data_IF_637444279933
#
_entry.id   IF_637444279933
#
_cell.length_a   1.000
_cell.length_b   1.000
_cell.length_c   1.000
_cell.angle_alpha   90.00
_cell.angle_beta   90.00
_cell.angle_gamma   90.00
#
_symmetry.space_group_name_H-M   'P 1'
#
loop_
_entity.id
_entity.type
_entity.pdbx_description
1 polymer ?
#
# COMPACT_ATOMS: atom_id res chain seq x y z
N UNK A 1 -10.20 7.95 -5.10
CA UNK A 1 -9.99 7.61 -6.50
C UNK A 1 -11.48 7.85 -7.30
N UNK A 2 -11.22 8.49 -8.56
CA UNK A 2 -12.63 8.95 -9.40
C UNK A 2 -12.99 7.30 -9.99
N UNK A 3 -14.47 7.04 -10.07
CA UNK A 3 -15.14 6.28 -10.61
C UNK A 3 -14.68 6.37 -12.68
N UNK A 4 -14.27 5.59 -13.21
CA UNK A 4 -13.93 5.54 -14.58
C UNK A 4 -14.74 5.26 -15.46
N UNK A 5 -16.04 4.56 -15.15
CA UNK A 5 -17.54 4.74 -15.49
C UNK A 5 -17.62 5.84 -15.52
N UNK A 6 -18.05 6.87 -14.31
CA UNK A 6 -18.60 7.87 -14.42
C UNK A 6 -17.93 9.18 -16.23
N UNK A 7 -16.61 8.82 -15.53
CA UNK A 7 -15.75 9.54 -16.69
C UNK A 7 -16.03 9.18 -18.28
N UNK A 8 -16.22 8.05 -18.24
CA UNK A 8 -16.65 7.09 -19.75
C UNK A 8 -18.18 7.68 -20.22
N UNK A 9 -18.76 7.91 -19.08
CA UNK A 9 -20.58 8.25 -19.36
C UNK A 9 -20.89 9.64 -19.40
N UNK A 10 -19.51 10.91 -18.50
CA UNK A 10 -19.94 12.05 -18.96
C UNK A 10 -18.42 12.90 -18.61
N UNK A 11 -17.98 12.28 -19.65
CA UNK A 11 -16.77 12.98 -19.92
C UNK A 11 -16.60 14.71 -19.67
N UNK A 12 -17.63 14.86 -20.18
CA UNK A 12 -17.55 16.41 -20.17
C UNK A 12 -17.23 17.41 -18.78
N UNK A 13 -18.22 16.36 -18.18
CA UNK A 13 -18.50 17.29 -17.09
C UNK A 13 -16.94 17.07 -16.34
N UNK A 14 -15.74 16.36 -16.22
CA UNK A 14 -14.78 15.88 -15.86
C UNK A 14 -13.83 17.28 -16.75
N UNK A 15 -13.59 17.06 -17.71
CA UNK A 15 -13.16 17.84 -18.75
C UNK A 15 -13.27 19.57 -18.39
N UNK A 16 -14.50 20.20 -17.90
CA UNK A 16 -14.95 21.51 -17.73
C UNK A 16 -14.41 21.10 -15.96
N UNK A 17 -14.59 20.68 -15.23
CA UNK A 17 -14.33 20.79 -13.75
C UNK A 17 -12.80 20.61 -13.60
N UNK A 18 -11.73 19.77 -14.34
CA UNK A 18 -10.35 20.00 -14.14
C UNK A 18 -9.65 21.02 -15.07
N UNK A 19 -10.34 21.88 -16.35
CA UNK A 19 -10.44 22.94 -17.42
C UNK A 19 -10.18 24.48 -15.99
N UNK A 20 -11.04 24.08 -15.07
CA UNK A 20 -11.45 25.36 -14.10
C UNK A 20 -10.14 25.48 -13.16
N UNK A 21 -9.60 24.35 -13.12
CA UNK A 21 -8.28 23.99 -11.89
C UNK A 21 -7.22 24.66 -13.04
N UNK A 22 -6.87 24.59 -14.04
CA UNK A 22 -5.52 24.86 -15.39
C UNK A 22 -6.43 24.05 -16.54
N UNK A 23 -6.43 25.52 -17.66
CA UNK A 23 -6.48 25.22 -18.81
C UNK A 23 -6.02 24.29 -19.60
N UNK A 24 -7.11 23.30 -20.01
CA UNK A 24 -6.59 22.53 -21.33
C UNK A 24 -5.89 21.05 -20.29
N UNK A 25 -6.41 20.97 -18.82
CA UNK A 25 -6.01 20.30 -17.93
C UNK A 25 -7.09 19.02 -18.07
N UNK A 26 -8.32 19.10 -18.34
CA UNK A 26 -9.22 18.35 -18.52
C UNK A 26 -9.22 17.68 -19.63
N UNK A 27 -9.00 18.18 -21.01
CA UNK A 27 -9.19 18.10 -22.04
C UNK A 27 -7.37 16.65 -22.15
N UNK A 28 -6.84 17.02 -21.84
CA UNK A 28 -5.45 16.15 -22.30
C UNK A 28 -5.93 15.17 -21.33
N UNK A 29 -6.23 15.20 -19.77
CA UNK A 29 -6.05 14.10 -18.42
C UNK A 29 -7.79 12.93 -18.82
N UNK A 30 -8.72 13.35 -19.42
CA UNK A 30 -9.92 12.61 -19.71
C UNK A 30 -9.04 11.77 -21.07
N UNK A 31 -8.41 12.36 -22.25
CA UNK A 31 -8.25 11.87 -23.22
C UNK A 31 -7.03 10.64 -23.04
N UNK A 32 -6.34 10.57 -21.75
CA UNK A 32 -5.36 9.42 -21.26
C UNK A 32 -5.73 8.95 -20.83
N UNK A 33 -6.99 9.22 -19.74
CA UNK A 33 -7.63 8.28 -18.78
C UNK A 33 -8.59 7.16 -19.45
N UNK A 34 -9.59 7.80 -20.57
CA UNK A 34 -9.62 6.70 -21.85
C UNK A 34 -9.28 5.69 -22.91
N UNK A 35 -8.18 6.28 -23.22
CA UNK A 35 -7.37 5.47 -23.92
C UNK A 35 -6.55 4.08 -22.92
N UNK A 36 -6.09 4.48 -21.69
CA UNK A 36 -5.74 3.51 -20.72
C UNK A 36 -7.18 2.65 -20.25
N UNK A 37 -8.42 3.13 -19.65
CA UNK A 37 -9.05 2.11 -19.79
C UNK A 37 -9.68 1.10 -20.91
N UNK A 38 -9.56 2.10 -22.32
CA UNK A 38 -9.43 1.09 -23.59
C UNK A 38 -8.87 -0.12 -23.71
N UNK A 39 -7.23 0.40 -23.20
CA UNK A 39 -6.06 -0.71 -23.43
C UNK A 39 -6.47 -1.50 -22.60
N UNK A 40 -6.48 -1.20 -20.86
CA UNK A 40 -6.87 -2.04 -20.18
C UNK A 40 -7.86 -3.43 -20.24
N UNK A 41 -9.47 -3.11 -21.23
CA UNK A 41 -10.71 -3.27 -21.36
C UNK A 41 -10.10 -4.22 -22.69
N UNK A 42 -9.29 -3.93 -23.61
CA UNK A 42 -8.74 -5.07 -24.28
C UNK A 42 -7.95 -6.20 -24.10
N UNK A 43 -7.00 -5.81 -23.05
CA UNK A 43 -6.27 -6.85 -22.52
C UNK A 43 -7.58 -7.89 -21.31
N UNK A 44 -8.37 -6.95 -21.11
CA UNK A 44 -9.11 -8.04 -20.26
C UNK A 44 -10.24 -8.92 -20.88
N UNK A 45 -10.40 -8.78 -22.36
CA UNK A 45 -11.04 -9.50 -22.98
C UNK A 45 -9.82 -10.46 -23.69
N UNK A 46 -8.86 -9.97 -24.47
CA UNK A 46 -8.05 -10.94 -24.60
C UNK A 46 -7.54 -12.62 -23.89
N UNK A 47 -7.32 -11.88 -22.29
CA UNK A 47 -7.15 -12.35 -21.23
C UNK A 47 -8.08 -13.77 -21.37
N UNK A 48 -10.02 -13.19 -21.17
CA UNK A 48 -10.68 -13.97 -21.46
C UNK A 48 -11.17 -14.78 -22.45
N UNK A 49 -10.55 -14.27 -24.05
CA UNK A 49 -10.44 -15.22 -24.92
C UNK A 49 -9.92 -16.36 -24.94
N UNK A 50 -8.32 -15.98 -24.43
CA UNK A 50 -7.54 -17.17 -24.43
C UNK A 50 -7.65 -18.22 -23.53
N UNK A 51 -8.51 -17.90 -22.35
CA UNK A 51 -9.20 -18.69 -21.15
C UNK A 51 -10.00 -19.50 -21.21
N UNK A 52 -11.48 -18.94 -22.21
CA UNK A 52 -11.91 -19.68 -22.60
C UNK A 52 -11.77 -20.79 -23.88
N UNK A 53 -10.78 -20.50 -24.47
CA UNK A 53 -10.07 -20.72 -25.76
C UNK A 53 -9.73 -22.40 -25.51
N UNK A 54 -8.67 -22.07 -24.07
CA UNK A 54 -8.32 -23.26 -23.44
C UNK A 54 -8.97 -24.40 -22.86
N UNK A 55 -9.95 -23.76 -22.19
CA UNK A 55 -11.04 -24.60 -21.50
C UNK A 55 -11.75 -25.19 -22.13
N UNK A 56 -11.94 -24.97 -23.65
CA UNK A 56 -13.10 -25.55 -25.08
C UNK A 56 -11.81 -26.12 -25.30
N UNK A 57 -10.45 -26.64 -25.78
CA UNK A 57 -9.45 -27.22 -26.05
C UNK A 57 -9.67 -28.34 -25.49
N UNK A 58 -9.48 -27.62 -23.77
CA UNK A 58 -9.51 -28.87 -22.90
C UNK A 58 -10.56 -30.37 -22.51
N UNK A 59 -11.30 -29.56 -22.94
CA UNK A 59 -12.66 -30.91 -22.81
C UNK A 59 -12.46 -31.15 -23.96
N UNK A 60 -12.12 -31.26 -25.44
CA UNK A 60 -12.09 -31.45 -26.89
C UNK A 60 -10.63 -32.78 -25.93
N UNK A 61 -9.63 -32.70 -25.58
CA UNK A 61 -8.43 -33.37 -25.22
C UNK A 61 -8.68 -34.69 -24.75
N UNK A 62 -10.50 -34.63 -23.62
CA UNK A 62 -10.69 -35.87 -23.28
C UNK A 62 -11.29 -36.50 -23.63
N UNK A 63 -12.37 -36.08 -24.93
CA UNK A 63 -12.69 -36.57 -26.09
C UNK A 63 -11.53 -37.39 -27.26
N UNK A 64 -10.62 -37.17 -27.52
CA UNK A 64 -9.79 -37.49 -28.39
C UNK A 64 -9.23 -38.60 -27.44
N UNK A 65 -9.00 -38.37 -26.05
CA UNK A 65 -8.27 -39.64 -25.69
C UNK A 65 -9.26 -41.08 -25.47
N UNK A 66 -10.53 -40.64 -24.93
CA UNK A 66 -11.88 -41.35 -24.95
C UNK A 66 -11.37 -42.08 -26.04
N UNK A 67 -11.76 -41.48 -27.43
CA UNK A 67 -11.68 -42.55 -28.89
C UNK A 67 -9.95 -42.86 -28.99
N UNK A 68 -9.24 -42.73 -28.19
CA UNK A 68 -7.96 -43.53 -28.13
C UNK A 68 -6.74 -42.62 -29.64
N UNK A 69 -7.34 -41.65 -29.96
CA UNK A 69 -6.53 -40.57 -30.91
C UNK A 69 -5.67 -40.08 -29.91
N UNK A 70 -4.45 -40.84 -30.52
CA UNK A 70 -2.93 -40.09 -30.02
C UNK A 70 -2.58 -38.83 -30.61
N UNK A 71 -2.74 -38.67 -31.88
CA UNK A 71 -2.15 -37.84 -32.89
C UNK A 71 -3.26 -36.56 -32.40
N UNK A 72 -4.36 -36.89 -32.08
CA UNK A 72 -5.35 -35.56 -31.92
C UNK A 72 -5.03 -34.48 -30.61
N UNK A 73 -5.20 -35.74 -29.78
CA UNK A 73 -4.58 -35.66 -28.18
C UNK A 73 -3.55 -34.85 -28.12
N UNK A 74 -2.19 -35.27 -28.64
CA UNK A 74 -0.97 -33.88 -28.79
C UNK A 74 -1.13 -32.37 -29.54
N UNK A 75 -2.05 -32.73 -30.65
CA UNK A 75 -2.33 -31.76 -31.06
C UNK A 75 -3.28 -30.69 -30.05
N UNK A 76 -3.85 -31.02 -29.97
CA UNK A 76 -4.72 -29.84 -28.53
C UNK A 76 -4.21 -29.84 -27.16
N UNK A 77 -3.21 -30.78 -26.71
CA UNK A 77 -2.02 -30.45 -25.84
C UNK A 77 -1.05 -29.65 -26.16
N UNK A 78 -0.65 -29.17 -27.37
CA UNK A 78 -0.40 -28.33 -28.18
C UNK A 78 -0.61 -26.67 -27.69
N UNK A 79 -1.84 -27.05 -28.35
CA UNK A 79 -2.80 -26.13 -28.48
C UNK A 79 -3.28 -25.03 -27.19
N UNK A 80 -3.59 -26.26 -25.85
CA UNK A 80 -3.54 -25.67 -24.95
C UNK A 80 -2.25 -25.19 -24.16
N UNK A 81 -0.98 -25.71 -24.80
CA UNK A 81 0.46 -25.02 -23.91
C UNK A 81 0.58 -23.54 -24.51
N UNK A 82 0.47 -23.25 -25.88
CA UNK A 82 0.08 -22.08 -26.28
C UNK A 82 -0.80 -20.90 -25.92
N UNK A 83 -1.90 -21.52 -25.71
CA UNK A 83 -3.17 -20.62 -24.70
C UNK A 83 -2.66 -20.33 -23.62
N UNK A 84 -2.36 -21.35 -22.75
CA UNK A 84 -1.20 -21.12 -21.47
C UNK A 84 -0.15 -19.54 -21.42
N UNK A 85 0.67 -19.77 -22.62
CA UNK A 85 1.37 -18.70 -22.89
C UNK A 85 0.48 -17.42 -23.15
N UNK A 86 -0.53 -17.66 -23.81
CA UNK A 86 -0.85 -16.29 -24.33
C UNK A 86 -1.75 -15.74 -23.02
N UNK A 87 -2.43 -16.15 -21.84
CA UNK A 87 -2.79 -16.07 -20.91
C UNK A 87 -2.05 -15.19 -20.10
N UNK A 88 -0.50 -16.21 -20.03
CA UNK A 88 0.12 -15.37 -19.14
C UNK A 88 0.90 -14.02 -19.46
N UNK A 89 0.72 -13.92 -20.78
CA UNK A 89 0.90 -12.74 -22.01
C UNK A 89 -0.35 -11.45 -21.30
N UNK A 90 -1.42 -11.82 -21.42
CA UNK A 90 -2.47 -11.22 -21.76
C UNK A 90 -2.81 -10.78 -19.76
N UNK A 91 -2.66 -11.66 -18.70
CA UNK A 91 -2.52 -11.25 -17.60
C UNK A 91 -1.68 -10.22 -17.34
N UNK A 92 -0.37 -10.39 -17.67
CA UNK A 92 0.76 -9.33 -17.46
C UNK A 92 0.62 -8.17 -17.90
N UNK A 93 -0.44 -7.90 -19.49
CA UNK A 93 -0.54 -6.84 -20.13
C UNK A 93 -1.80 -6.33 -19.10
N UNK A 94 -2.54 -6.65 -18.74
CA UNK A 94 -4.11 -6.34 -17.97
C UNK A 94 -3.36 -5.82 -17.30
N UNK A 95 -2.62 -6.29 -16.34
CA UNK A 95 -2.06 -5.79 -14.47
C UNK A 95 -1.50 -4.81 -14.63
N UNK A 96 -0.29 -4.46 -15.97
CA UNK A 96 0.62 -3.66 -16.13
C UNK A 96 -0.74 -2.05 -16.55
N UNK A 97 -1.52 -2.09 -17.50
CA UNK A 97 -2.60 -1.23 -17.97
C UNK A 97 -3.43 -0.89 -16.94
N UNK A 98 -3.78 -1.96 -15.56
CA UNK A 98 -4.66 -1.01 -14.44
C UNK A 98 -3.68 -0.84 -13.57
N UNK A 99 -2.62 -0.56 -13.43
CA UNK A 99 -1.66 -0.51 -12.56
C UNK A 99 -1.62 1.52 -13.20
N UNK A 100 -1.46 1.17 -14.95
CA UNK A 100 -0.83 2.96 -15.02
C UNK A 100 -2.16 3.82 -14.92
N UNK A 101 -3.23 3.18 -15.31
CA UNK A 101 -4.86 3.74 -15.37
C UNK A 101 -4.92 4.46 -13.82
N UNK A 102 -5.12 3.39 -12.67
CA UNK A 102 -4.58 3.03 -11.03
C UNK A 102 -3.77 4.92 -10.39
N UNK A 103 -2.71 4.43 -11.20
CA UNK A 103 -1.62 5.73 -10.72
C UNK A 103 -2.49 7.12 -11.28
N UNK A 104 -2.75 7.27 -12.72
CA UNK A 104 -2.77 8.46 -13.06
C UNK A 104 -4.48 8.76 -11.99
N UNK A 105 -5.56 7.71 -12.05
CA UNK A 105 -6.51 8.40 -11.20
C UNK A 105 -6.44 8.68 -9.55
N UNK A 106 -5.05 8.20 -9.24
CA UNK A 106 -4.76 8.95 -7.77
C UNK A 106 -4.87 9.70 -7.79
N UNK A 107 -3.52 9.94 -8.72
CA UNK A 107 -2.76 11.24 -8.86
C UNK A 107 -3.95 13.12 -8.95
N UNK A 108 -4.77 12.33 -9.49
CA UNK A 108 -5.87 14.03 -10.36
C UNK A 108 -6.58 14.54 -8.74
N UNK A 109 -6.43 15.76 -8.84
CA UNK A 109 -7.09 16.72 -8.09
C UNK A 109 -8.90 16.68 -8.01
N UNK A 110 -9.24 16.75 -7.22
CA UNK A 110 -10.37 16.71 -7.03
C UNK A 110 -11.51 17.61 -7.72
N UNK A 111 -12.61 17.59 -8.06
CA UNK A 111 -13.35 18.58 -8.88
C UNK A 111 -14.05 19.34 -8.07
N UNK A 112 -13.27 20.51 -8.17
CA UNK A 112 -14.33 22.06 -7.54
C UNK A 112 -15.84 21.61 -7.69
N UNK A 113 -16.79 22.04 -6.56
CA UNK A 113 -17.39 22.50 -6.73
C UNK A 113 -18.34 23.69 -7.39
N UNK A 114 -19.64 23.21 -7.86
CA UNK A 114 -20.13 24.69 -8.62
C UNK A 114 -20.32 26.24 -7.84
N UNK A 115 -20.37 26.10 -6.57
CA UNK A 115 -20.57 27.29 -5.71
C UNK A 115 -18.95 27.81 -5.66
N UNK A 116 -17.76 26.72 -6.01
CA UNK A 116 -16.62 27.60 -5.93
C UNK A 116 -16.39 28.55 -7.23
N UNK A 117 -16.00 29.89 -6.78
CA UNK A 117 -15.42 30.71 -7.63
C UNK A 117 -14.03 30.05 -8.77
N UNK A 118 -14.10 31.08 -9.74
CA UNK A 118 -12.83 30.90 -10.43
C UNK A 118 -12.01 31.86 -9.62
N UNK A 119 -10.61 31.57 -9.61
CA UNK A 119 -9.80 32.46 -9.74
C UNK A 119 -8.43 31.00 -9.55
N UNK A 120 -7.23 31.73 -9.57
CA UNK A 120 -5.69 31.27 -10.07
C UNK A 120 -5.12 31.10 -8.74
N UNK A 121 -5.43 31.64 -7.74
CA UNK A 121 -4.46 32.11 -6.27
C UNK A 121 -6.11 32.00 -4.89
N UNK A 122 -5.08 32.42 -4.01
CA UNK A 122 -6.48 32.61 -3.03
C UNK A 122 -6.51 33.97 -2.70
N UNK A 123 -6.22 35.40 -3.79
CA UNK A 123 -7.13 36.15 -4.03
C UNK A 123 -8.32 36.07 -4.70
N UNK A 124 -8.50 35.29 -5.51
CA UNK A 124 -9.77 34.66 -5.91
C UNK A 124 -11.13 34.53 -4.82
N UNK A 125 -10.68 34.04 -3.84
CA UNK A 125 -11.66 33.48 -2.30
C UNK A 125 -12.76 34.75 -2.63
N UNK A 126 -13.97 34.25 -2.09
CA UNK A 126 -14.93 35.11 -1.82
C UNK A 126 -15.03 34.66 -0.36
N UNK A 127 -15.40 35.40 0.53
CA UNK A 127 -15.94 35.77 1.77
C UNK A 127 -17.36 35.42 1.76
N UNK A 128 -17.61 34.09 2.14
CA UNK A 128 -18.93 33.75 2.33
C UNK A 128 -19.40 34.05 3.98
N UNK A 129 -19.14 34.21 4.81
CA UNK A 129 -19.63 34.72 5.80
C UNK A 129 -18.45 35.22 7.06
N UNK A 130 -18.93 36.38 8.18
CA UNK A 130 -17.72 36.61 9.02
C UNK A 130 -18.63 36.76 10.54
N UNK A 131 -18.00 36.09 11.39
CA UNK A 131 -18.21 36.22 12.93
C UNK A 131 -17.23 36.94 13.82
N UNK A 132 -17.89 37.68 14.36
CA UNK A 132 -17.29 38.59 15.29
C UNK A 132 -16.50 39.79 14.89
N UNK A 133 -16.22 40.54 15.75
CA UNK A 133 -14.90 41.41 15.62
C UNK A 133 -13.96 41.09 16.46
N UNK A 134 -12.47 40.90 15.36
CA UNK A 134 -11.02 40.67 16.33
C UNK A 134 -10.84 42.07 17.18
N UNK A 135 -10.07 41.69 18.40
CA UNK A 135 -9.46 42.86 18.82
C UNK A 135 -8.35 43.55 18.09
N UNK A 136 -8.73 44.38 17.92
CA UNK A 136 -7.34 45.16 17.53
C UNK A 136 -5.94 45.02 18.43
N UNK A 137 -5.24 44.60 18.57
CA UNK A 137 -3.76 44.40 19.55
C UNK A 137 -2.61 45.15 18.90
N UNK A 138 -2.12 46.75 19.67
CA UNK A 138 -1.03 47.30 19.35
C UNK A 138 -0.24 46.09 19.64
N UNK A 139 1.05 46.11 18.60
CA UNK A 139 2.21 45.70 18.42
C UNK A 139 2.05 44.06 18.28
N UNK A 140 1.17 43.04 18.02
CA UNK A 140 0.94 41.88 18.45
C UNK A 140 2.56 40.69 18.11
N UNK A 141 2.43 40.14 19.07
CA UNK A 141 3.31 39.22 19.26
C UNK A 141 3.17 37.84 18.87
N UNK A 142 3.95 36.91 17.63
CA UNK A 142 3.33 35.67 17.34
C UNK A 142 3.37 34.69 18.30
N UNK A 143 2.73 33.41 17.87
CA UNK A 143 2.40 32.57 19.44
C UNK A 143 3.72 31.66 19.73
N UNK A 144 5.32 31.60 18.78
CA UNK A 144 6.17 31.48 19.44
C UNK A 144 6.64 32.19 20.27
N UNK A 145 7.00 33.36 20.12
CA UNK A 145 7.55 34.84 21.02
C UNK A 145 6.46 34.80 22.19
N UNK A 146 5.09 34.50 22.27
CA UNK A 146 4.53 34.62 23.59
C UNK A 146 4.57 33.74 24.32
N UNK A 147 5.06 32.36 23.76
CA UNK A 147 5.23 31.02 24.06
C UNK A 147 6.16 30.54 25.14
N UNK A 148 7.48 31.07 24.24
CA UNK A 148 8.75 31.43 24.60
C UNK A 148 9.01 31.98 26.27
N UNK A 149 8.19 33.44 25.87
CA UNK A 149 8.25 33.96 26.95
C UNK A 149 7.58 34.31 28.24
N UNK A 150 7.01 33.30 28.21
CA UNK A 150 6.05 32.27 29.73
C UNK A 150 7.13 31.62 29.79
N UNK A 151 7.22 31.86 31.59
CA UNK A 151 8.14 30.93 32.23
C UNK A 151 7.44 30.23 33.37
N UNK A 152 7.99 28.80 33.43
CA UNK A 152 8.18 27.68 34.37
C UNK A 152 8.33 28.54 35.57
N UNK A 153 8.65 28.06 36.79
CA UNK A 153 8.84 28.34 38.00
C UNK A 153 10.56 28.36 38.35
N UNK A 154 11.16 27.04 37.36
CA UNK A 154 12.16 26.84 37.08
C UNK A 154 12.96 27.51 36.04
N UNK A 155 12.52 28.50 35.59
CA UNK A 155 12.96 29.52 34.65
C UNK A 155 12.97 28.75 33.17
N UNK A 156 12.17 27.95 32.76
CA UNK A 156 12.10 26.99 31.99
C UNK A 156 11.26 27.71 30.97
N UNK A 157 11.24 27.73 29.54
CA UNK A 157 10.24 28.48 28.75
C UNK A 157 9.40 27.44 28.81
N UNK A 158 7.97 27.63 28.72
CA UNK A 158 6.73 27.16 28.86
C UNK A 158 6.70 26.47 27.26
N UNK A 159 6.74 27.25 26.56
CA UNK A 159 6.94 26.60 24.73
C UNK A 159 8.25 26.36 24.74
N UNK A 160 8.80 25.52 24.38
CA UNK A 160 10.39 25.17 23.94
C UNK A 160 10.91 24.74 22.72
N UNK A 161 10.88 25.43 22.00
CA UNK A 161 11.29 24.85 20.09
C UNK A 161 12.97 24.45 20.60
N UNK A 162 13.69 24.97 21.67
CA UNK A 162 15.16 24.36 21.21
C UNK A 162 15.52 23.09 21.92
N UNK A 163 14.87 22.73 22.95
CA UNK A 163 14.61 21.79 23.42
C UNK A 163 13.91 20.68 22.35
N UNK A 164 12.85 21.03 21.60
CA UNK A 164 12.03 19.96 21.03
C UNK A 164 13.06 20.00 19.54
N UNK A 165 13.96 20.92 19.10
CA UNK A 165 15.16 20.63 18.04
C UNK A 165 15.71 19.60 18.40
N UNK A 166 16.41 19.79 19.70
CA UNK A 166 17.21 18.62 20.24
C UNK A 166 17.15 17.08 20.08
N UNK A 167 15.62 16.77 20.80
CA UNK A 167 14.65 15.78 20.16
C UNK A 167 14.87 14.95 19.72
N UNK A 168 13.95 16.13 18.37
CA UNK A 168 13.37 15.52 17.37
C UNK A 168 13.72 16.38 16.07
N UNK A 169 14.36 17.71 15.90
CA UNK A 169 14.86 17.83 14.96
C UNK A 169 13.49 19.31 14.86
N UNK A 170 14.12 19.88 13.65
CA UNK A 170 12.81 21.38 13.58
C UNK A 170 11.43 21.07 13.60
N UNK A 171 10.80 22.37 13.67
CA UNK A 171 9.55 22.27 13.60
C UNK A 171 8.60 21.88 14.74
N UNK A 172 9.43 21.03 15.73
CA UNK A 172 8.56 20.17 16.93
C UNK A 172 8.43 21.41 18.15
N UNK A 173 7.96 21.37 18.72
CA UNK A 173 7.71 21.80 20.00
C UNK A 173 7.51 20.93 21.25
N UNK A 174 8.03 21.77 22.48
CA UNK A 174 8.06 20.63 23.76
C UNK A 174 7.29 21.71 24.93
N UNK A 175 6.20 21.44 25.09
CA UNK A 175 5.04 22.02 26.09
C UNK A 175 5.61 21.92 27.86
N UNK A 176 5.42 22.89 28.47
CA UNK A 176 5.79 22.97 29.77
C UNK A 176 4.58 23.34 30.93
N UNK A 177 4.33 22.82 31.87
CA UNK A 177 2.99 23.36 33.07
C UNK A 177 1.93 24.17 32.52
N UNK A 178 1.80 25.17 32.44
CA UNK A 178 0.07 25.46 32.22
C UNK A 178 0.24 25.69 30.42
N UNK A 179 1.00 25.77 29.45
CA UNK A 179 0.79 25.75 28.46
C UNK A 179 0.39 23.87 27.94
N UNK A 180 1.55 22.80 28.70
CA UNK A 180 1.04 21.56 28.62
C UNK A 180 0.01 21.11 28.99
N UNK A 181 -0.88 21.69 30.43
CA UNK A 181 -2.51 21.62 30.67
C UNK A 181 -3.68 22.00 29.74
N UNK A 182 -3.02 23.44 29.24
CA UNK A 182 -3.70 24.01 28.49
C UNK A 182 -3.92 23.36 26.93
N UNK A 183 -3.29 22.64 26.54
CA UNK A 183 -3.12 21.89 25.34
C UNK A 183 -3.86 20.32 25.59
N UNK A 184 -3.99 20.06 26.72
CA UNK A 184 -4.53 18.78 26.70
C UNK A 184 -6.07 19.29 27.62
N UNK A 185 -6.35 20.06 28.23
CA UNK A 185 -7.51 20.89 28.14
C UNK A 185 -8.37 21.28 26.92
N UNK A 186 -7.53 21.71 25.94
CA UNK A 186 -8.12 22.66 24.56
C UNK A 186 -8.74 21.23 23.84
N UNK A 187 -7.51 19.58 23.92
CA UNK A 187 -8.07 18.24 23.13
C UNK A 187 -9.36 17.94 23.86
N UNK A 188 -9.31 17.47 25.15
CA UNK A 188 -10.37 17.33 26.23
C UNK A 188 -11.98 17.87 25.30
N UNK A 189 -11.98 19.30 25.63
CA UNK A 189 -13.24 20.19 25.29
C UNK A 189 -13.49 20.02 24.05
N UNK A 190 -12.72 19.62 22.71
CA UNK A 190 -12.92 19.52 21.59
C UNK A 190 -13.71 17.97 21.41
N UNK A 191 -13.08 16.81 22.27
CA UNK A 191 -13.59 15.66 21.80
C UNK A 191 -14.75 16.02 22.51
N UNK A 192 -15.00 16.27 23.53
CA UNK A 192 -16.21 16.35 24.58
C UNK A 192 -17.49 16.96 23.59
N UNK A 193 -17.52 18.02 23.21
CA UNK A 193 -18.50 18.72 21.92
C UNK A 193 -18.45 17.78 21.07
N UNK A 194 -17.13 17.30 20.16
CA UNK A 194 -18.04 16.64 18.89
C UNK A 194 -18.71 14.88 19.61
N UNK A 195 -18.81 14.25 20.79
CA UNK A 195 -19.11 12.98 20.89
C UNK A 195 -20.68 13.26 22.09
N UNK A 196 -20.47 14.70 22.46
CA UNK A 196 -21.64 15.23 23.57
C UNK A 196 -23.04 15.82 22.51
N UNK A 197 -22.33 16.69 21.30
CA UNK A 197 -22.81 17.68 20.39
C UNK A 197 -23.35 17.44 19.18
N UNK A 198 -22.41 17.07 18.76
CA UNK A 198 -22.23 16.48 17.33
C UNK A 198 -22.27 14.95 16.89
N UNK A 199 -22.89 14.06 17.79
CA UNK A 199 -23.50 12.61 17.90
C UNK A 199 -22.02 12.21 17.02
N UNK A 200 -20.94 11.84 17.33
CA UNK A 200 -19.54 11.43 17.03
C UNK A 200 -19.08 10.00 17.71
N UNK A 201 -18.19 9.17 17.93
CA UNK A 201 -17.67 7.99 18.73
C UNK A 201 -16.16 8.01 18.93
N UNK A 202 -16.27 8.68 20.26
CA UNK A 202 -14.73 8.51 20.56
C UNK A 202 -14.17 6.95 20.25
N UNK A 203 -13.15 6.89 19.80
CA UNK A 203 -12.54 5.61 18.63
C UNK A 203 -11.17 5.69 19.03
N UNK A 204 -10.33 4.92 20.00
CA UNK A 204 -8.86 4.56 19.79
C UNK A 204 -8.68 3.62 19.05
N UNK A 205 -7.47 3.88 18.22
CA UNK A 205 -7.25 3.64 17.62
C UNK A 205 -5.50 3.04 17.13
N UNK A 206 -4.78 2.45 16.54
CA UNK A 206 -3.47 2.06 16.19
C UNK A 206 -2.52 3.63 15.90
N UNK A 207 -1.89 3.75 15.82
CA UNK A 207 -1.28 4.91 15.52
C UNK A 207 -0.40 4.86 13.96
N UNK A 208 0.24 3.52 14.24
CA UNK A 208 0.96 3.06 13.22
C UNK A 208 0.06 2.31 12.26
N UNK A 209 0.07 2.81 10.95
CA UNK A 209 -1.03 2.06 10.03
C UNK A 209 -0.11 1.44 8.99
N UNK A 210 -0.68 0.87 7.98
CA UNK A 210 -0.19 0.31 6.64
C UNK A 210 -0.77 1.56 5.96
N UNK A 211 0.26 0.94 4.60
CA UNK A 211 0.35 2.36 3.62
C UNK A 211 -1.14 2.11 3.04
N UNK A 212 -2.41 1.08 3.06
CA UNK A 212 -3.55 0.62 2.01
C UNK A 212 -4.41 1.76 3.17
N UNK A 213 -4.05 1.92 4.11
CA UNK A 213 -5.25 2.59 5.04
C UNK A 213 -4.70 4.54 4.21
N UNK A 214 -3.63 4.81 4.36
CA UNK A 214 -2.98 5.74 3.42
C UNK A 214 -3.59 6.41 2.21
N UNK A 215 -3.76 5.07 1.56
CA UNK A 215 -3.66 4.87 -0.07
C UNK A 215 -5.69 5.10 0.00
N UNK A 216 -6.27 4.51 0.81
CA UNK A 216 -8.03 4.53 1.15
C UNK A 216 -8.37 6.24 1.64
N UNK A 217 -7.50 6.51 2.51
CA UNK A 217 -7.80 8.66 2.62
C UNK A 217 -7.15 9.61 1.65
N UNK A 218 -6.40 8.91 0.67
CA UNK A 218 -5.76 9.96 -0.33
C UNK A 218 -4.31 10.19 0.10
N UNK A 219 -3.74 9.59 1.15
CA UNK A 219 -2.51 10.50 1.15
C UNK A 219 -1.41 9.88 0.51
N UNK A 220 -1.57 8.76 0.42
CA UNK A 220 -0.68 7.92 -0.57
C UNK A 220 -1.00 7.80 -2.03
N UNK A 221 0.02 7.70 -3.07
CA UNK A 221 1.15 8.61 -2.74
C UNK A 221 1.62 9.73 -3.37
N UNK A 222 0.12 10.66 -3.01
CA UNK A 222 0.57 11.94 -3.16
C UNK A 222 1.59 12.94 -2.19
N UNK A 223 1.63 12.78 -0.74
CA UNK A 223 2.29 13.22 0.06
C UNK A 223 3.02 12.18 1.08
N UNK A 224 3.71 11.07 0.16
CA UNK A 224 4.59 10.28 1.05
C UNK A 224 5.59 10.99 1.64
N UNK A 225 6.13 12.28 1.04
CA UNK A 225 7.41 12.74 1.73
C UNK A 225 6.99 13.73 2.86
N UNK A 226 5.78 14.17 3.25
CA UNK A 226 5.10 14.28 4.61
C UNK A 226 4.91 13.61 5.29
N UNK A 227 4.67 12.71 5.16
CA UNK A 227 4.55 11.30 6.49
C UNK A 227 5.81 10.58 6.92
N UNK A 228 6.17 10.47 8.05
CA UNK A 228 7.09 9.82 9.00
C UNK A 228 6.37 8.18 8.71
N UNK A 229 7.67 7.80 7.96
CA UNK A 229 7.47 6.44 8.25
C UNK A 229 8.48 5.61 9.02
N UNK A 230 8.08 3.93 8.74
CA UNK A 230 9.29 3.17 10.09
C UNK A 230 8.91 1.90 9.42
N UNK A 231 10.16 1.21 9.28
CA UNK A 231 10.20 0.05 8.58
C UNK A 231 10.67 -0.93 9.79
N UNK A 232 10.02 -2.32 9.97
CA UNK A 232 10.24 -3.60 10.98
C UNK A 232 10.41 -4.62 9.75
N UNK A 233 11.94 -5.64 10.37
CA UNK A 233 12.13 -6.73 9.46
C UNK A 233 10.78 -7.54 10.23
N UNK A 234 9.86 -8.17 9.20
CA UNK A 234 9.33 -9.39 10.20
C UNK A 234 9.76 -10.61 9.75
N UNK A 235 10.75 -10.75 11.18
CA UNK A 235 11.65 -11.97 11.34
C UNK A 235 10.51 -13.78 11.08
N UNK A 236 9.48 -12.92 11.80
CA UNK A 236 8.63 -14.67 11.88
C UNK A 236 8.38 -14.78 10.80
N UNK A 237 8.17 -13.72 9.54
CA UNK A 237 7.42 -14.15 8.23
C UNK A 237 9.18 -15.03 7.66
N UNK A 238 9.88 -14.37 7.63
CA UNK A 238 11.05 -14.63 7.19
C UNK A 238 11.88 -16.11 7.39
N UNK A 239 11.68 -16.05 8.85
CA UNK A 239 11.51 -17.82 9.11
C UNK A 239 10.59 -18.53 8.74
N UNK A 240 9.24 -18.40 8.79
CA UNK A 240 8.36 -19.40 8.64
C UNK A 240 8.58 -20.04 6.65
N UNK A 241 8.83 -18.79 5.66
CA UNK A 241 9.23 -18.90 4.47
C UNK A 241 10.21 -20.27 3.97
N UNK A 242 11.64 -19.37 5.30
CA UNK A 242 12.69 -20.17 5.32
C UNK A 242 12.28 -21.96 5.49
N UNK A 243 11.91 -22.05 6.56
CA UNK A 243 11.87 -23.19 7.10
C UNK A 243 10.61 -23.97 6.42
N UNK A 244 9.62 -23.47 5.37
CA UNK A 244 9.24 -23.82 3.89
C UNK A 244 9.78 -24.38 2.83
N UNK A 245 11.03 -23.19 2.94
CA UNK A 245 11.59 -23.86 1.70
C UNK A 245 12.83 -25.11 2.00
N UNK A 246 13.60 -24.75 3.53
CA UNK A 246 14.04 -26.03 3.70
C UNK A 246 13.18 -27.47 3.76
N UNK A 247 12.32 -27.53 4.14
CA UNK A 247 11.32 -28.71 4.21
C UNK A 247 10.77 -29.00 3.24
N UNK A 248 10.69 -28.34 1.67
CA UNK A 248 10.61 -28.93 0.60
C UNK A 248 11.80 -29.44 -0.11
N UNK A 249 13.07 -28.69 0.61
CA UNK A 249 14.28 -29.05 0.19
C UNK A 249 14.53 -30.58 0.40
N UNK A 250 14.23 -30.76 1.49
CA UNK A 250 14.77 -32.19 2.56
C UNK A 250 13.84 -33.06 1.47
N UNK A 251 12.62 -32.81 1.34
CA UNK A 251 11.68 -33.93 0.59
C UNK A 251 12.56 -34.21 -0.34
N UNK A 252 12.98 -32.87 -1.34
CA UNK A 252 13.20 -33.44 -2.73
C UNK A 252 15.11 -34.18 -2.80
N UNK A 253 15.74 -33.79 -1.72
CA UNK A 253 16.80 -34.35 -1.44
C UNK A 253 16.73 -35.80 -0.93
N UNK A 254 15.62 -36.08 -0.26
CA UNK A 254 14.93 -38.03 -0.22
C UNK A 254 14.81 -38.93 -0.83
N UNK A 255 14.03 -37.75 -1.78
CA UNK A 255 13.45 -38.98 -3.36
C UNK A 255 14.24 -38.75 -4.49
N UNK A 256 15.58 -37.90 -4.54
CA UNK A 256 16.21 -37.80 -5.01
C UNK A 256 18.13 -38.64 -4.78
N UNK A 257 17.72 -39.21 -3.57
CA UNK A 257 18.65 -39.92 -3.14
C UNK A 257 18.71 -41.25 -3.00
N UNK A 258 19.70 -42.37 -3.87
CA UNK A 258 19.50 -43.33 -3.57
C UNK A 258 19.92 -43.91 -2.18
N UNK A 259 18.93 -44.14 -1.68
CA UNK A 259 18.80 -44.83 0.41
C UNK A 259 18.85 -46.61 -0.24
N UNK A 260 19.11 -47.47 -1.29
CA UNK A 260 18.32 -48.92 -1.02
C UNK A 260 19.58 -49.63 -0.39
N UNK A 261 20.49 -48.84 0.12
CA UNK A 261 21.54 -49.59 1.15
C UNK A 261 20.70 -49.44 2.38
N UNK A 262 20.29 -48.38 3.04
CA UNK A 262 18.72 -48.96 3.89
C UNK A 262 18.11 -49.78 4.27
N UNK A 263 18.02 -50.66 3.09
CA UNK A 263 17.31 -51.80 2.88
C UNK A 263 17.75 -53.27 3.29
N UNK A 264 19.21 -52.96 3.88
CA UNK A 264 19.93 -53.97 4.72
C UNK A 264 19.94 -53.81 5.87
N UNK A 265 19.62 -52.86 7.01
CA UNK A 265 19.58 -52.27 8.25
C UNK A 265 18.79 -52.32 8.75
N UNK A 266 18.82 -53.01 10.05
CA UNK A 266 17.82 -53.05 11.10
C UNK A 266 16.77 -51.49 10.97
N UNK A 267 15.81 -51.65 11.74
CA UNK A 267 14.79 -51.07 11.41
C UNK A 267 15.15 -49.63 12.34
N UNK A 268 16.04 -49.40 13.55
CA UNK A 268 16.18 -48.77 14.71
C UNK A 268 17.49 -48.08 14.15
N UNK A 269 18.50 -48.93 13.32
CA UNK A 269 19.48 -48.28 13.18
C UNK A 269 19.63 -46.90 11.65
N UNK A 270 18.25 -47.88 10.53
CA UNK A 270 17.75 -47.34 9.43
C UNK A 270 17.39 -45.73 9.91
N UNK A 271 16.23 -46.00 11.17
CA UNK A 271 15.97 -44.53 11.62
C UNK A 271 16.23 -43.72 11.63
N UNK A 272 17.90 -43.83 12.62
CA UNK A 272 18.80 -43.23 13.44
C UNK A 272 19.89 -42.59 12.13
N UNK A 273 19.84 -43.74 10.58
CA UNK A 273 21.07 -43.26 9.88
C UNK A 273 20.10 -42.07 9.20
N UNK A 274 19.09 -42.49 8.72
CA UNK A 274 18.29 -41.30 7.75
C UNK A 274 18.30 -39.87 8.58
N UNK A 275 17.63 -39.86 9.66
CA UNK A 275 17.82 -38.64 10.84
C UNK A 275 19.45 -37.91 10.82
N UNK A 276 20.52 -38.56 10.83
CA UNK A 276 21.55 -38.54 10.64
C UNK A 276 22.07 -37.85 9.56
N UNK A 277 21.48 -38.36 8.46
CA UNK A 277 21.92 -37.81 6.92
C UNK A 277 20.77 -36.77 6.50
N UNK A 278 19.46 -36.63 7.41
CA UNK A 278 18.67 -35.54 6.96
C UNK A 278 19.43 -34.31 7.55
N UNK A 279 19.96 -34.73 8.52
CA UNK A 279 20.36 -33.49 9.61
C UNK A 279 21.98 -32.99 9.03
N UNK A 280 22.75 -33.85 8.32
CA UNK A 280 23.89 -33.27 7.63
C UNK A 280 23.29 -32.48 6.46
N UNK A 281 22.30 -33.33 5.51
CA UNK A 281 22.01 -32.08 4.62
C UNK A 281 21.61 -30.70 4.77
N UNK A 282 21.22 -30.47 5.77
CA UNK A 282 20.19 -29.25 6.49
C UNK A 282 21.15 -28.72 7.16
N UNK A 283 22.44 -28.72 7.74
CA UNK A 283 23.54 -28.23 8.02
C UNK A 283 24.41 -27.07 7.09
N UNK A 284 24.78 -28.40 5.93
CA UNK A 284 25.33 -27.87 4.87
C UNK A 284 24.64 -26.88 4.19
N UNK A 285 23.59 -27.43 3.48
CA UNK A 285 22.35 -26.38 2.68
C UNK A 285 21.89 -25.32 3.61
N UNK A 286 21.60 -25.71 4.77
CA UNK A 286 20.88 -24.71 5.64
C UNK A 286 22.26 -23.44 5.51
N UNK A 287 22.89 -23.61 5.63
CA UNK A 287 23.74 -22.37 5.88
C UNK A 287 23.93 -21.12 4.58
N UNK A 288 23.59 -22.11 2.99
CA UNK A 288 23.48 -21.47 2.04
C UNK A 288 21.93 -21.00 2.25
N UNK A 289 21.04 -21.70 2.45
CA UNK A 289 19.90 -20.92 2.50
C UNK A 289 19.57 -19.83 3.47
N UNK A 290 20.32 -19.99 4.67
CA UNK A 290 20.50 -18.80 5.43
C UNK A 290 20.77 -17.34 5.32
N UNK A 291 22.11 -17.87 4.29
CA UNK A 291 22.69 -16.53 3.60
C UNK A 291 22.02 -15.78 2.57
N UNK A 292 21.39 -16.88 1.66
CA UNK A 292 20.03 -16.30 0.57
C UNK A 292 19.00 -15.66 1.37
N UNK A 293 18.72 -15.71 2.61
CA UNK A 293 17.74 -15.21 3.40
C UNK A 293 18.01 -13.88 3.60
N UNK A 294 19.33 -13.89 4.75
CA UNK A 294 20.01 -13.07 4.56
C UNK A 294 19.80 -11.38 3.74
N UNK A 295 20.22 -12.18 2.59
CA UNK A 295 20.58 -11.54 1.39
C UNK A 295 18.94 -10.22 1.03
N UNK A 296 18.42 -11.57 1.07
CA UNK A 296 16.95 -11.17 0.98
C UNK A 296 16.45 -9.88 1.67
N UNK A 297 16.39 -10.55 3.05
CA UNK A 297 16.32 -9.33 4.32
C UNK A 297 16.86 -8.21 4.07
N UNK A 298 18.30 -8.13 3.75
CA UNK A 298 18.83 -6.72 3.31
C UNK A 298 18.00 -6.28 1.91
N UNK A 299 17.94 -6.85 1.12
CA UNK A 299 17.20 -6.16 0.00
C UNK A 299 15.67 -5.95 0.27
N UNK A 300 15.13 -5.86 1.27
CA UNK A 300 14.32 -5.47 1.84
C UNK A 300 12.88 -6.80 1.92
N UNK A 301 12.84 -7.63 1.49
CA UNK A 301 12.13 -8.79 0.76
C UNK A 301 10.95 -9.10 1.96
N UNK A 302 11.35 -8.75 3.52
CA UNK A 302 10.52 -8.48 4.93
C UNK A 302 10.28 -7.73 5.66
N UNK A 303 10.44 -6.67 4.29
CA UNK A 303 10.12 -5.34 5.44
C UNK A 303 8.50 -5.04 5.68
N UNK A 304 8.57 -4.73 6.60
CA UNK A 304 6.94 -4.14 7.69
C UNK A 304 7.37 -2.84 7.28
N UNK A 305 6.17 -1.63 6.62
CA UNK A 305 6.83 -0.36 6.29
C UNK A 305 4.95 -0.19 7.12
N UNK A 306 5.43 1.11 8.03
CA UNK A 306 4.32 1.41 8.25
C UNK A 306 4.07 2.95 8.61
N UNK A 307 3.30 3.46 8.83
CA UNK A 307 3.15 5.12 8.42
C UNK A 307 2.76 5.91 9.86
N UNK A 308 3.19 6.58 10.30
CA UNK A 308 2.32 7.41 11.79
C UNK A 308 1.22 7.99 11.09
N UNK A 309 0.25 7.80 12.07
CA UNK A 309 -0.99 8.58 11.36
C UNK A 309 -0.97 10.39 11.74
N UNK A 310 -1.25 10.50 10.56
CA UNK A 310 -1.24 12.34 10.04
C UNK A 310 -2.44 12.85 10.28
N UNK A 311 -3.53 12.25 10.45
CA UNK A 311 -4.87 12.41 10.15
C UNK A 311 -5.64 11.36 11.44
N UNK A 312 -6.80 11.83 12.11
CA UNK A 312 -7.70 11.23 12.65
C UNK A 312 -8.21 9.94 11.88
N UNK A 313 -8.46 10.31 10.16
CA UNK A 313 -9.47 10.24 9.14
C UNK A 313 -8.74 8.90 8.55
N UNK A 314 -7.54 8.93 8.82
CA UNK A 314 -6.61 7.41 8.49
C UNK A 314 -6.76 6.24 8.97
N UNK A 315 -7.42 6.13 10.23
CA UNK A 315 -7.35 4.73 10.86
C UNK A 315 -8.80 4.00 10.65
N UNK A 316 -9.68 5.07 10.14
CA UNK A 316 -10.96 4.70 10.08
C UNK A 316 -11.54 4.02 8.79
#
# INVERSE_FOLDING_TARGET
MFDIRAIRETPDVFIRAWNRRKAGLGDETVSKILALDTAWRAATTAKQDAEKARNDTSKLIGQAKARKDEAEAARLMALVADAKTAIEAAEAEEKTKRAALDDLLMGLPNLPLDEVPEGTDEHGNIEKSRWGTPKLINNPKDHADLGEALKVPSGFSMMDFEAAARMSGARFVALRGQLARMERALANFMLDIQTTEHGYQETSVPLLVRDQALVGTGQLPKFEEDLFKTEAIDRDRANRHFNAILSVRKKQFLEESDLSWLDEVDADLRKSALEAFVDQFAEGRGTILQSVLDKKIAEGAYTDIRYLVPTAEVPL
#
